data_IF_244978438354
#
_entry.id   IF_244978438354
#
_cell.length_a   1.000
_cell.length_b   1.000
_cell.length_c   1.000
_cell.angle_alpha   90.00
_cell.angle_beta   90.00
_cell.angle_gamma   90.00
#
_symmetry.space_group_name_H-M   'P 1'
#
loop_
_entity.id
_entity.type
_entity.pdbx_description
1 polymer ?
#
# COMPACT_ATOMS: atom_id res chain seq x y z
N UNK A 1 -4.88 23.25 25.91
CA UNK A 1 -5.06 22.61 27.14
C UNK A 1 -5.47 21.49 26.67
N UNK A 2 -7.15 21.65 25.54
CA UNK A 2 -7.67 20.26 25.39
C UNK A 2 -7.11 19.35 24.28
N UNK A 3 -5.91 20.15 23.72
CA UNK A 3 -5.33 19.33 22.66
C UNK A 3 -4.28 18.36 23.48
N UNK A 4 -3.04 18.94 24.61
CA UNK A 4 -2.34 18.28 25.54
C UNK A 4 -3.43 17.01 26.36
N UNK A 5 -4.33 17.82 26.33
CA UNK A 5 -4.88 16.33 27.30
C UNK A 5 -5.60 14.95 26.12
N UNK A 6 -5.52 15.73 24.82
CA UNK A 6 -6.03 14.75 24.03
C UNK A 6 -4.72 14.07 23.36
N UNK A 7 -3.72 14.56 23.26
CA UNK A 7 -2.53 13.54 22.88
C UNK A 7 -2.24 12.94 24.38
N UNK A 8 -2.12 13.88 25.36
CA UNK A 8 -2.14 12.42 26.79
C UNK A 8 -2.77 11.21 26.74
N UNK A 9 -4.20 11.65 26.46
CA UNK A 9 -4.91 10.01 26.22
C UNK A 9 -4.96 9.00 25.23
N UNK A 10 -4.66 9.81 23.74
CA UNK A 10 -4.00 8.67 22.98
C UNK A 10 -2.71 7.69 23.12
N UNK A 11 -1.79 8.83 23.84
CA UNK A 11 -0.64 7.81 24.48
C UNK A 11 -0.81 6.76 25.45
N UNK A 12 -2.34 7.30 26.01
CA UNK A 12 -1.98 6.08 27.03
C UNK A 12 -3.23 4.65 26.89
N UNK A 13 -4.16 5.42 25.92
CA UNK A 13 -4.70 4.40 24.93
C UNK A 13 -4.18 3.52 24.21
N UNK A 14 -2.84 3.87 23.50
CA UNK A 14 -2.22 3.20 22.20
C UNK A 14 -1.06 2.76 23.23
N UNK A 15 -0.76 2.57 24.32
CA UNK A 15 0.15 1.65 25.29
C UNK A 15 -1.19 1.01 25.52
N UNK A 16 -2.01 0.94 26.34
CA UNK A 16 -3.08 -0.35 26.40
C UNK A 16 -3.26 -1.19 25.50
N UNK A 17 -3.76 -0.63 24.36
CA UNK A 17 -4.19 -1.25 23.02
C UNK A 17 -2.87 -1.81 22.20
N UNK A 18 -1.57 -1.09 22.28
CA UNK A 18 -1.12 -1.77 21.46
C UNK A 18 -0.67 -3.04 20.76
N UNK A 19 -0.85 -4.10 21.80
CA UNK A 19 -0.77 -5.33 21.39
C UNK A 19 -1.77 -5.99 21.09
N UNK A 20 -2.70 -5.77 21.20
CA UNK A 20 -4.30 -5.87 20.60
C UNK A 20 -4.24 -5.38 18.95
N UNK A 21 -3.91 -4.12 18.54
CA UNK A 21 -3.67 -3.77 17.81
C UNK A 21 -2.96 -3.84 16.58
N UNK A 22 -2.02 -4.00 16.95
CA UNK A 22 -0.73 -4.93 16.12
C UNK A 22 -0.95 -6.26 16.09
N UNK A 23 -2.01 -6.74 16.18
CA UNK A 23 -2.47 -8.48 15.94
C UNK A 23 -3.03 -8.54 14.99
N UNK A 24 -3.97 -7.78 15.28
CA UNK A 24 -5.47 -7.01 14.45
C UNK A 24 -4.88 -6.55 13.58
N UNK A 25 -3.72 -5.79 13.15
CA UNK A 25 -3.11 -5.23 11.54
C UNK A 25 -2.31 -6.08 11.07
N UNK A 26 -1.40 -7.36 12.08
CA UNK A 26 -0.81 -8.38 11.96
C UNK A 26 -1.66 -9.47 10.46
N UNK A 27 -2.90 -9.58 11.29
CA UNK A 27 -3.56 -10.36 10.35
C UNK A 27 -3.99 -9.88 8.94
N UNK A 28 -4.75 -8.51 9.41
CA UNK A 28 -5.42 -7.51 8.13
C UNK A 28 -4.22 -7.80 7.38
N UNK A 29 -2.58 -7.38 7.20
CA UNK A 29 -1.40 -7.36 6.72
C UNK A 29 -1.46 -8.71 5.88
N UNK A 30 -1.34 -10.13 6.46
CA UNK A 30 -1.50 -11.32 5.81
C UNK A 30 -2.64 -11.29 4.72
N UNK A 31 -3.95 -10.84 5.09
CA UNK A 31 -4.76 -10.79 4.01
C UNK A 31 -3.78 -9.79 2.93
N UNK A 32 -3.81 -8.98 3.05
CA UNK A 32 -3.68 -7.68 1.64
C UNK A 32 -1.88 -8.74 1.24
N UNK A 33 -1.41 -9.32 1.57
CA UNK A 33 -0.15 -9.82 1.45
C UNK A 33 -0.62 -11.13 0.53
N UNK A 34 -1.01 -11.86 0.91
CA UNK A 34 -1.91 -13.36 0.44
C UNK A 34 -2.99 -12.64 -0.91
N UNK A 35 -3.40 -11.59 -0.79
CA UNK A 35 -4.65 -11.07 -2.12
C UNK A 35 -3.69 -10.30 -2.79
N UNK A 36 -2.44 -10.68 -3.07
CA UNK A 36 -1.97 -9.57 -3.99
C UNK A 36 -0.45 -10.73 -4.47
N UNK A 37 -0.30 -11.29 -3.70
CA UNK A 37 0.73 -12.58 -4.07
C UNK A 37 0.70 -12.90 -5.52
N UNK A 38 -0.39 -13.38 -6.25
CA UNK A 38 -0.71 -13.97 -7.48
C UNK A 38 -0.69 -12.72 -8.50
N UNK A 39 -0.62 -11.52 -8.47
CA UNK A 39 -1.13 -10.34 -9.48
C UNK A 39 0.18 -10.66 -9.99
N UNK A 40 0.00 -10.27 -11.32
CA UNK A 40 1.36 -10.14 -12.22
C UNK A 40 1.84 -8.78 -12.11
N UNK A 41 3.04 -8.83 -11.83
CA UNK A 41 4.19 -7.31 -11.98
C UNK A 41 3.90 -6.68 -10.93
N UNK A 42 3.54 -7.19 -9.78
CA UNK A 42 3.23 -6.90 -7.90
C UNK A 42 4.15 -6.53 -7.74
N UNK A 43 5.00 -5.64 -6.83
CA UNK A 43 5.90 -5.76 -5.97
C UNK A 43 6.24 -4.96 -4.32
N UNK A 44 6.07 -5.80 -3.47
CA UNK A 44 6.49 -5.22 -2.19
C UNK A 44 7.45 -4.55 -2.30
N UNK A 45 7.05 -3.39 -1.82
CA UNK A 45 8.51 -2.45 -1.48
C UNK A 45 8.50 -2.23 0.60
N UNK A 46 10.36 -2.64 0.98
CA UNK A 46 10.91 -2.83 2.01
C UNK A 46 10.57 -4.21 1.85
N UNK A 47 11.02 -4.28 3.36
CA UNK A 47 11.32 -5.82 3.87
C UNK A 47 10.01 -6.11 4.46
N UNK A 48 9.76 -7.49 4.28
CA UNK A 48 8.53 -8.13 4.54
C UNK A 48 7.72 -8.39 6.29
N UNK A 49 9.01 -8.46 6.56
CA UNK A 49 9.09 -8.54 8.14
C UNK A 49 9.67 -8.08 9.12
N UNK A 50 10.68 -7.01 9.18
CA UNK A 50 10.71 -6.05 9.63
C UNK A 50 10.00 -4.83 9.16
N UNK A 51 8.86 -4.67 9.49
CA UNK A 51 8.09 -3.24 9.57
C UNK A 51 6.73 -2.83 9.94
N UNK A 52 6.47 -1.84 10.45
CA UNK A 52 5.20 -1.67 11.03
C UNK A 52 4.17 -2.57 10.51
N UNK A 53 3.18 -2.90 10.77
CA UNK A 53 2.19 -3.90 10.33
C UNK A 53 1.04 -3.20 9.34
N UNK A 54 1.09 -2.19 10.22
CA UNK A 54 -0.38 -1.27 9.47
C UNK A 54 -0.15 -0.61 8.01
N UNK A 55 0.78 -0.87 7.70
CA UNK A 55 0.43 -0.36 6.55
C UNK A 55 1.73 -0.89 5.49
N UNK A 56 1.49 -0.97 4.23
CA UNK A 56 1.96 -1.81 3.21
C UNK A 56 1.89 -0.84 1.78
N UNK A 57 3.16 -0.59 0.89
CA UNK A 57 3.63 -0.49 -0.12
C UNK A 57 4.02 -1.10 -0.97
N UNK A 58 3.04 -0.87 -1.98
CA UNK A 58 3.43 -2.25 -3.29
C UNK A 58 3.43 -0.98 -4.80
N UNK A 59 4.28 -1.61 -5.33
CA UNK A 59 4.80 -1.08 -7.08
C UNK A 59 3.91 -1.91 -8.13
N UNK A 60 3.09 -1.16 -9.17
CA UNK A 60 2.89 -2.43 -10.04
C UNK A 60 3.59 -2.20 -11.39
N UNK A 61 3.77 -3.23 -11.76
CA UNK A 61 5.14 -2.97 -13.10
C UNK A 61 3.52 -2.53 -14.39
N UNK A 62 4.08 -2.38 -15.09
CA UNK A 62 3.64 -2.43 -16.53
C UNK A 62 1.87 -1.16 -16.36
N UNK A 63 1.75 -0.56 -15.36
CA UNK A 63 0.82 0.47 -15.42
C UNK A 63 1.11 1.65 -14.59
N UNK A 64 0.31 2.75 -15.05
CA UNK A 64 0.48 4.52 -14.31
C UNK A 64 -0.08 4.37 -12.84
N UNK A 65 0.87 4.83 -12.22
CA UNK A 65 -0.08 5.32 -10.57
C UNK A 65 -1.33 6.05 -10.67
N UNK A 66 -1.65 6.90 -11.14
CA UNK A 66 -2.33 8.05 -11.26
C UNK A 66 -3.53 7.27 -11.93
N UNK A 67 -3.34 6.51 -13.15
CA UNK A 67 -4.55 5.77 -13.79
C UNK A 67 -5.12 4.71 -13.26
N UNK A 68 -4.22 3.75 -12.11
CA UNK A 68 -4.76 2.67 -10.90
C UNK A 68 -5.51 3.79 -9.65
N UNK A 69 -5.26 4.82 -8.91
CA UNK A 69 -5.53 5.43 -8.34
C UNK A 69 -7.17 6.09 -8.48
N UNK A 70 -7.00 6.87 -9.68
CA UNK A 70 -8.02 7.23 -10.08
C UNK A 70 -9.40 5.77 -10.18
N UNK A 71 -8.86 5.42 -11.01
CA UNK A 71 -9.78 4.18 -10.83
C UNK A 71 -10.41 2.99 -9.60
N UNK A 72 -9.64 3.56 -8.50
CA UNK A 72 -9.79 2.61 -7.46
C UNK A 72 -10.37 3.78 -6.35
N UNK A 73 -10.36 5.08 -6.70
CA UNK A 73 -10.74 6.18 -5.67
C UNK A 73 -12.21 6.21 -5.18
N UNK A 74 -13.57 5.41 -5.89
CA UNK A 74 -15.03 5.46 -5.70
C UNK A 74 -14.74 4.67 -4.64
N UNK A 75 -14.07 3.88 -4.53
CA UNK A 75 -14.14 2.71 -3.91
C UNK A 75 -13.42 2.69 -2.08
N UNK A 76 -12.10 2.95 -2.96
CA UNK A 76 -11.26 2.65 -1.49
C UNK A 76 -10.14 3.89 -1.55
N UNK A 77 -10.10 4.80 -0.80
CA UNK A 77 -9.35 5.47 0.24
C UNK A 77 -7.79 4.64 0.21
N UNK A 78 -7.07 5.59 -0.77
CA UNK A 78 -5.50 5.60 -0.70
C UNK A 78 -4.95 6.67 -0.82
N UNK A 79 -3.38 6.10 -0.71
CA UNK A 79 -2.25 7.08 -1.02
C UNK A 79 -1.73 6.63 -2.09
N UNK A 80 -0.91 7.85 -2.91
CA UNK A 80 0.00 7.12 -3.82
C UNK A 80 1.75 7.45 -2.76
N UNK A 81 2.68 6.51 -3.69
CA UNK A 81 4.13 6.48 -2.57
C UNK A 81 4.69 7.36 -2.69
N UNK A 82 3.97 8.70 -2.76
CA UNK A 82 4.39 10.33 -2.20
C UNK A 82 3.41 11.18 -2.14
N UNK A 83 3.07 11.18 -0.56
CA UNK A 83 2.39 11.88 -0.13
C UNK A 83 2.56 13.42 -0.07
N UNK A 84 3.94 13.80 0.03
CA UNK A 84 4.68 15.17 -0.11
C UNK A 84 4.58 15.75 -1.15
N UNK A 85 4.87 15.15 -2.79
CA UNK A 85 5.04 15.95 -3.58
C UNK A 85 4.26 15.55 -4.53
N UNK A 86 2.83 15.60 -4.38
CA UNK A 86 2.17 16.10 -5.20
C UNK A 86 1.53 17.01 -6.69
N UNK A 87 2.96 17.96 -5.65
CA UNK A 87 3.39 18.83 -7.03
C UNK A 87 4.75 18.72 -8.01
N UNK A 88 5.27 17.63 -7.75
CA UNK A 88 6.47 17.20 -8.32
C UNK A 88 6.08 15.70 -9.21
N UNK A 89 7.01 16.17 -10.17
CA UNK A 89 6.88 14.84 -11.50
C UNK A 89 7.62 13.52 -10.87
N UNK A 90 8.93 13.74 -9.67
CA UNK A 90 9.64 12.98 -9.28
C UNK A 90 9.47 12.08 -8.41
N UNK A 91 9.25 10.46 -8.55
CA UNK A 91 9.39 9.31 -7.93
C UNK A 91 9.90 9.65 -6.29
N UNK A 92 9.07 9.18 -5.37
CA UNK A 92 9.56 9.25 -4.10
C UNK A 92 10.96 8.76 -3.57
N UNK A 93 11.73 10.08 -3.04
CA UNK A 93 13.19 9.35 -2.68
C UNK A 93 13.74 8.00 -1.98
N UNK A 94 12.20 7.78 -0.90
CA UNK A 94 12.52 6.47 -0.32
C UNK A 94 12.44 5.18 -1.62
N UNK A 95 11.72 5.40 -2.08
CA UNK A 95 11.52 4.17 -3.62
C UNK A 95 12.74 4.17 -4.60
N UNK A 96 13.28 5.08 -4.20
CA UNK A 96 14.56 4.84 -4.83
C UNK A 96 15.34 4.56 -4.80
N UNK A 97 15.25 5.13 -2.82
CA UNK A 97 16.85 4.31 -1.72
C UNK A 97 16.26 2.88 -2.20
N UNK A 98 15.18 2.70 -1.73
CA UNK A 98 15.03 0.55 -1.69
C UNK A 98 15.54 0.29 -3.23
N UNK A 99 16.04 0.87 -4.39
CA UNK A 99 16.38 0.43 -5.74
C UNK A 99 15.42 0.02 -6.43
N UNK A 100 14.01 0.56 -6.02
CA UNK A 100 12.96 0.65 -7.30
C UNK A 100 13.62 1.64 -8.05
N UNK A 101 13.08 1.08 -9.85
CA UNK A 101 13.43 1.94 -10.96
C UNK A 101 12.46 3.11 -11.03
N UNK A 102 12.71 4.18 -11.66
CA UNK A 102 11.80 4.92 -11.79
C UNK A 102 10.28 4.60 -12.32
N UNK A 103 10.12 4.32 -13.37
CA UNK A 103 8.35 3.49 -13.59
C UNK A 103 8.25 2.81 -11.97
N UNK A 104 8.84 2.02 -11.69
CA UNK A 104 8.00 1.62 -10.39
C UNK A 104 8.04 2.29 -9.30
N UNK A 105 8.50 2.95 -8.60
CA UNK A 105 8.74 3.77 -7.85
C UNK A 105 7.42 4.99 -8.07
N UNK A 106 6.96 5.41 -9.57
CA UNK A 106 5.74 5.87 -9.83
C UNK A 106 4.40 5.49 -9.62
N UNK A 107 4.58 4.13 -10.27
CA UNK A 107 3.46 3.12 -9.97
C UNK A 107 3.51 1.81 -8.77
N UNK A 108 3.42 3.25 -7.91
CA UNK A 108 3.28 2.46 -6.48
C UNK A 108 2.26 3.18 -5.80
N UNK A 109 1.55 2.41 -4.77
CA UNK A 109 0.41 2.78 -3.95
C UNK A 109 0.71 2.31 -2.38
N UNK A 110 0.20 3.27 -1.03
CA UNK A 110 0.36 2.92 -0.17
C UNK A 110 -0.88 2.45 0.22
N UNK A 111 -1.11 1.57 0.59
CA UNK A 111 -2.29 0.49 1.75
C UNK A 111 -2.12 0.71 3.27
N UNK A 112 -2.65 1.50 3.84
CA UNK A 112 -3.28 1.92 5.12
C UNK A 112 -4.26 1.39 5.83
N UNK A 113 -4.36 0.86 7.12
CA UNK A 113 -5.29 0.28 8.09
C UNK A 113 -4.96 0.17 9.34
N UNK A 114 -6.60 0.43 10.18
CA UNK A 114 -6.09 0.33 11.46
C UNK A 114 -6.47 -0.05 12.14
N UNK A 115 -7.30 0.16 13.64
CA UNK A 115 -7.89 -0.78 14.34
C UNK A 115 -9.51 -0.82 14.09
N UNK A 116 -9.39 0.09 13.30
CA UNK A 116 -11.58 0.03 13.07
C UNK A 116 -11.69 -0.56 11.41
N UNK A 117 -10.62 -0.81 11.14
CA UNK A 117 -10.87 -1.84 9.29
C UNK A 117 -11.30 -3.04 9.69
N UNK A 118 -12.14 -3.24 8.76
CA UNK A 118 -12.21 -5.31 9.14
C UNK A 118 -11.84 -6.20 8.00
N UNK A 119 -11.59 -7.41 7.86
CA UNK A 119 -11.58 -7.94 7.06
C UNK A 119 -12.24 -8.04 5.36
N UNK A 120 -13.52 -7.34 5.88
CA UNK A 120 -14.52 -7.28 4.56
C UNK A 120 -14.04 -6.25 4.29
N UNK A 121 -13.47 -5.10 4.74
CA UNK A 121 -12.75 -3.82 3.92
C UNK A 121 -11.93 -4.02 3.32
N UNK A 122 -10.77 -5.11 3.61
CA UNK A 122 -9.51 -5.62 3.03
C UNK A 122 -9.92 -6.21 1.60
N UNK A 123 -11.09 -6.84 2.04
CA UNK A 123 -11.24 -7.80 1.06
C UNK A 123 -11.90 -7.71 -0.02
N UNK A 124 -12.71 -6.46 0.08
CA UNK A 124 -13.34 -5.38 -0.94
C UNK A 124 -12.23 -4.11 -1.31
N UNK A 125 -11.25 -3.96 -0.86
CA UNK A 125 -10.39 -2.82 -1.43
C UNK A 125 -9.68 -4.15 -2.12
N UNK A 126 -8.70 -5.28 -2.40
CA UNK A 126 -8.20 -6.03 -2.55
C UNK A 126 -8.99 -6.26 -3.94
N UNK A 127 -10.33 -6.67 -4.19
CA UNK A 127 -10.92 -7.20 -5.50
C UNK A 127 -11.04 -5.53 -5.81
N UNK A 128 -11.42 -4.73 -5.52
CA UNK A 128 -11.07 -3.74 -6.44
C UNK A 128 -9.69 -2.95 -7.16
N UNK A 129 -9.13 -3.06 -6.63
CA UNK A 129 -7.19 -3.02 -6.34
C UNK A 129 -6.82 -4.28 -7.89
N UNK A 130 -7.18 -5.28 -7.71
CA UNK A 130 -7.13 -6.46 -8.42
C UNK A 130 -7.58 -6.19 -9.70
N UNK A 131 -9.21 -6.03 -9.65
CA UNK A 131 -9.42 -6.12 -10.82
C UNK A 131 -8.93 -5.06 -11.50
N UNK A 132 -8.43 -3.79 -11.31
CA UNK A 132 -8.43 -1.98 -11.69
C UNK A 132 -6.55 -2.41 -12.19
N UNK A 133 -6.05 -3.45 -11.64
CA UNK A 133 -4.48 -3.79 -12.31
C UNK A 133 -4.53 -4.55 -13.49
N UNK A 134 -5.32 -5.40 -13.41
CA UNK A 134 -5.44 -6.55 -14.67
C UNK A 134 -6.42 -5.52 -15.76
N UNK A 135 -7.39 -4.83 -15.65
CA UNK A 135 -7.99 -4.23 -16.93
C UNK A 135 -6.95 -3.03 -16.98
N UNK A 136 -5.96 -2.25 -16.65
CA UNK A 136 -4.98 -1.43 -16.69
C UNK A 136 -3.60 -2.06 -17.46
N UNK A 137 -3.52 -3.43 -17.06
CA UNK A 137 -2.17 -3.98 -17.64
C UNK A 137 -3.01 -4.81 -19.11
N UNK A 138 -4.07 -4.96 -19.26
CA UNK A 138 -3.93 -5.35 -20.38
C UNK A 138 -4.48 -4.24 -20.95
N UNK A 139 -4.81 -3.08 -21.29
CA UNK A 139 -4.40 -2.18 -22.44
C UNK A 139 -3.25 -1.25 -22.67
N UNK A 140 -2.35 -1.56 -21.52
CA UNK A 140 -1.09 -1.34 -21.34
C UNK A 140 0.08 -1.48 -22.88
N UNK A 141 0.59 -0.31 -22.95
CA UNK A 141 1.48 -0.93 -23.75
C UNK A 141 3.26 -1.19 -23.31
N UNK A 142 2.97 -0.72 -22.06
CA UNK A 142 4.51 -1.27 -21.27
C UNK A 142 4.03 -2.87 -20.70
N UNK A 143 5.42 -3.83 -20.61
CA UNK A 143 5.80 -4.73 -20.62
C UNK A 143 5.65 -5.07 -19.08
N UNK A 144 4.55 -5.76 -18.59
CA UNK A 144 4.90 -6.44 -17.26
C UNK A 144 6.47 -7.47 -17.50
N UNK A 145 7.61 -6.96 -16.75
CA UNK A 145 8.44 -7.76 -17.10
C UNK A 145 8.78 -9.15 -16.41
N UNK A 146 8.92 -10.38 -16.78
CA UNK A 146 9.15 -11.70 -16.85
C UNK A 146 10.41 -11.73 -15.45
N UNK A 147 10.04 -12.42 -14.24
CA UNK A 147 10.22 -12.81 -13.23
C UNK A 147 10.08 -11.32 -12.17
N UNK A 148 9.63 -10.07 -12.01
CA UNK A 148 9.23 -9.50 -11.21
C UNK A 148 8.29 -10.41 -9.92
N UNK A 149 8.74 -10.69 -8.80
CA UNK A 149 7.96 -11.31 -8.17
C UNK A 149 7.64 -10.76 -6.97
N UNK A 150 6.89 -11.36 -6.11
CA UNK A 150 6.15 -10.22 -5.37
C UNK A 150 7.16 -9.88 -3.75
N UNK A 151 8.39 -10.52 -3.86
CA UNK A 151 9.54 -10.87 -3.14
C UNK A 151 9.86 -9.30 -2.65
N UNK A 152 9.73 -8.48 -2.00
CA UNK A 152 10.41 -7.57 -0.90
C UNK A 152 12.04 -8.08 -0.96
N UNK A 153 13.19 -7.41 -1.09
CA UNK A 153 13.90 -7.37 -0.53
C UNK A 153 14.45 -6.12 -0.35
#
# INVERSE_FOLDING_TARGET
>A
THQIVGMGEAFRLAQLEMAHDNAHARQLQQQVLAGLADVPGVVLNGDAMQRVPHNLNFSFAGIEGEALMTRVSDTVALSSGSACTSASIEPSHVLQALGRSHPLAHSSLRISYGRFSTEADIAQALACIRSAVLALQAISPLAVPAGLGFVGR
#
